data_IF_275871327097
#
_entry.id   IF_275871327097
#
_cell.length_a   1.000
_cell.length_b   1.000
_cell.length_c   1.000
_cell.angle_alpha   90.00
_cell.angle_beta   90.00
_cell.angle_gamma   90.00
#
_symmetry.space_group_name_H-M   'P 1'
#
loop_
_entity.id
_entity.type
_entity.pdbx_description
1 polymer ?
#
# COMPACT_ATOMS: atom_id res chain seq x y z
N UNK A 1 12.57 5.62 32.07
CA UNK A 1 11.19 6.05 31.21
C UNK A 1 11.74 6.43 29.44
N UNK A 2 10.76 6.44 28.70
CA UNK A 2 11.06 6.66 26.66
C UNK A 2 11.03 8.39 26.85
N UNK A 3 11.25 8.43 25.16
CA UNK A 3 11.05 9.28 24.73
C UNK A 3 9.36 10.17 24.68
N UNK A 4 8.90 9.24 25.09
CA UNK A 4 7.26 9.96 25.17
C UNK A 4 6.72 10.13 26.65
N UNK A 5 7.16 9.73 27.40
CA UNK A 5 6.98 9.54 29.18
C UNK A 5 6.61 8.55 29.73
N UNK A 6 6.04 7.20 28.82
CA UNK A 6 6.05 6.53 29.02
C UNK A 6 6.98 5.10 29.35
N UNK A 7 6.58 4.26 30.19
CA UNK A 7 7.47 3.03 30.81
C UNK A 7 8.45 2.44 29.58
N UNK A 8 7.88 1.67 28.89
CA UNK A 8 8.51 0.90 27.49
C UNK A 8 7.60 1.64 26.01
N UNK A 9 8.08 1.19 25.17
CA UNK A 9 7.58 1.40 23.59
C UNK A 9 7.32 -0.35 23.06
N UNK A 10 6.82 -0.97 24.31
CA UNK A 10 6.50 -2.50 23.21
C UNK A 10 5.38 -2.79 22.39
N UNK A 11 4.14 -1.66 22.58
CA UNK A 11 2.81 -1.69 21.65
C UNK A 11 3.37 -1.25 20.38
N UNK A 12 4.47 -0.08 20.40
CA UNK A 12 4.46 0.71 19.52
C UNK A 12 5.68 -0.25 18.28
N UNK A 13 6.12 -1.03 18.51
CA UNK A 13 7.16 -1.64 18.26
C UNK A 13 6.18 -3.40 17.88
N UNK A 14 5.38 -3.96 18.86
CA UNK A 14 4.19 -4.82 18.34
C UNK A 14 3.76 -4.15 17.12
N UNK A 15 3.17 -3.04 16.77
CA UNK A 15 1.99 -2.41 15.72
C UNK A 15 2.44 -2.76 14.88
N UNK A 16 4.01 -1.69 14.49
CA UNK A 16 5.12 -1.53 13.34
C UNK A 16 5.43 -2.71 12.86
N UNK A 17 5.59 -4.34 13.86
CA UNK A 17 5.57 -5.57 13.19
C UNK A 17 4.72 -5.88 12.73
N UNK A 18 3.19 -5.92 13.03
CA UNK A 18 2.53 -6.21 12.55
C UNK A 18 1.81 -5.68 11.40
N UNK A 19 2.02 -4.25 10.94
CA UNK A 19 1.82 -4.00 9.58
C UNK A 19 3.63 -4.75 8.59
N UNK A 20 4.08 -4.79 9.23
CA UNK A 20 5.40 -4.99 8.35
C UNK A 20 5.26 -6.47 8.55
N UNK A 21 4.90 -7.23 8.73
CA UNK A 21 4.16 -8.50 8.56
C UNK A 21 3.65 -9.01 7.73
N UNK A 22 2.68 -8.07 7.81
CA UNK A 22 1.04 -8.09 6.84
C UNK A 22 1.80 -7.78 5.21
N UNK A 23 2.30 -7.05 5.87
CA UNK A 23 2.92 -5.90 3.94
C UNK A 23 3.94 -6.72 3.50
N UNK A 24 4.61 -7.58 4.25
CA UNK A 24 5.35 -8.38 3.56
C UNK A 24 4.85 -9.21 3.24
N UNK A 25 4.10 -9.77 4.15
CA UNK A 25 3.39 -11.42 3.76
C UNK A 25 2.61 -10.89 1.56
N UNK A 26 2.69 -9.94 2.21
CA UNK A 26 0.97 -9.72 0.96
C UNK A 26 2.50 -9.51 -0.48
N UNK A 27 3.41 -8.57 -0.14
CA UNK A 27 4.55 -8.28 -1.16
C UNK A 27 4.72 -9.46 -1.80
N UNK A 28 5.57 -10.46 -0.56
CA UNK A 28 6.07 -12.07 -0.94
C UNK A 28 4.92 -12.39 -2.19
N UNK A 29 3.33 -12.74 -1.91
CA UNK A 29 2.63 -13.06 -2.29
C UNK A 29 2.36 -12.70 -3.77
N UNK A 30 2.57 -11.31 -3.94
CA UNK A 30 2.15 -11.45 -5.36
C UNK A 30 3.13 -11.88 -6.41
N UNK A 31 4.33 -12.06 -6.17
CA UNK A 31 5.54 -12.98 -7.10
C UNK A 31 4.98 -14.20 -6.38
N UNK A 32 4.74 -15.28 -5.22
CA UNK A 32 4.36 -16.38 -5.05
C UNK A 32 3.58 -17.19 -5.88
N UNK A 33 2.42 -16.18 -5.52
CA UNK A 33 0.72 -16.99 -5.69
C UNK A 33 1.22 -17.41 -7.52
N UNK A 34 1.92 -16.19 -8.76
CA UNK A 34 1.86 -17.26 -10.43
C UNK A 34 2.58 -18.09 -10.07
N UNK A 35 3.37 -18.32 -9.37
CA UNK A 35 4.65 -19.35 -9.35
C UNK A 35 4.09 -20.18 -8.80
N UNK A 36 2.76 -20.70 -8.01
CA UNK A 36 2.14 -21.49 -7.51
C UNK A 36 1.13 -22.07 -8.63
N UNK A 37 1.06 -21.45 -9.54
CA UNK A 37 -0.20 -21.63 -10.70
C UNK A 37 0.43 -22.37 -12.14
N UNK A 38 -0.35 -23.46 -12.43
CA UNK A 38 -0.14 -23.84 -14.22
C UNK A 38 0.33 -22.47 -14.67
N UNK A 39 1.57 -22.59 -15.37
CA UNK A 39 2.14 -21.60 -16.73
C UNK A 39 0.59 -21.25 -17.71
N UNK A 40 0.66 -20.13 -18.05
CA UNK A 40 -0.24 -19.05 -18.43
C UNK A 40 -1.93 -19.44 -18.19
N UNK A 41 -2.15 -19.72 -16.79
CA UNK A 41 -3.43 -19.96 -16.44
C UNK A 41 -3.90 -18.43 -16.06
N UNK A 42 -3.31 -17.06 -16.02
CA UNK A 42 -3.70 -15.80 -16.15
C UNK A 42 -2.98 -15.11 -16.70
N UNK A 43 -3.68 -14.73 -17.85
CA UNK A 43 -3.39 -13.92 -19.01
C UNK A 43 -3.88 -13.05 -19.11
N UNK A 44 -3.26 -11.34 -19.66
CA UNK A 44 -4.22 -10.47 -20.27
C UNK A 44 -5.30 -9.97 -19.59
N UNK A 45 -5.33 -9.43 -18.38
CA UNK A 45 -6.20 -9.68 -17.41
C UNK A 45 -6.89 -8.04 -17.44
N UNK A 46 -7.80 -7.71 -17.15
CA UNK A 46 -9.10 -6.59 -16.84
C UNK A 46 -10.22 -6.24 -16.37
N UNK A 47 -9.97 -6.60 -14.50
CA UNK A 47 -11.07 -6.28 -13.96
C UNK A 47 -11.73 -5.02 -13.98
N UNK A 48 -11.93 -4.60 -12.40
CA UNK A 48 -12.55 -3.56 -12.02
C UNK A 48 -11.86 -3.50 -10.51
N UNK A 49 -11.74 -2.13 -9.86
CA UNK A 49 -11.30 -2.10 -8.79
C UNK A 49 -12.26 -1.90 -7.34
N UNK A 50 -12.25 -2.23 -6.42
CA UNK A 50 -13.04 -2.47 -5.58
C UNK A 50 -14.76 -3.28 -5.48
N UNK A 51 -14.31 -4.04 -6.39
CA UNK A 51 -15.33 -5.04 -6.63
C UNK A 51 -14.45 -6.51 -6.95
N UNK A 52 -15.54 -7.64 -6.84
CA UNK A 52 -15.08 -8.96 -7.38
C UNK A 52 -15.53 -9.00 -8.80
N UNK A 53 -14.59 -9.44 -9.57
CA UNK A 53 -14.21 -9.72 -11.16
C UNK A 53 -14.07 -10.89 -11.65
N UNK A 54 -13.39 -12.08 -10.63
CA UNK A 54 -12.63 -13.22 -11.67
C UNK A 54 -13.03 -14.16 -10.29
N UNK A 55 -14.43 -14.29 -9.39
CA UNK A 55 -14.43 -15.15 -8.58
C UNK A 55 -14.80 -16.60 -9.05
N UNK A 56 -15.97 -16.74 -10.16
CA UNK A 56 -16.76 -17.44 -11.29
C UNK A 56 -16.67 -17.32 -12.30
N UNK A 57 -16.81 -18.66 -13.24
CA UNK A 57 -16.73 -18.91 -14.61
C UNK A 57 -17.59 -18.21 -15.13
N UNK A 58 -19.11 -18.08 -14.50
CA UNK A 58 -20.22 -17.81 -14.93
C UNK A 58 -21.08 -17.24 -13.56
N UNK A 59 -21.91 -16.09 -13.57
CA UNK A 59 -22.95 -15.72 -12.90
C UNK A 59 -22.12 -14.46 -11.89
N UNK A 60 -22.43 -14.44 -10.49
CA UNK A 60 -21.77 -13.55 -9.96
C UNK A 60 -20.82 -13.35 -9.44
N UNK A 61 -19.65 -12.75 -9.89
CA UNK A 61 -18.33 -12.18 -9.50
C UNK A 61 -17.75 -13.22 -10.47
N UNK A 62 -18.23 -12.95 -12.15
CA UNK A 62 -17.74 -13.53 -13.30
C UNK A 62 -17.44 -12.50 -13.97
N UNK A 63 -17.42 -11.38 -13.95
CA UNK A 63 -17.62 -9.63 -14.87
C UNK A 63 -16.28 -9.67 -15.07
N UNK A 64 -15.42 -10.20 -14.55
CA UNK A 64 -13.93 -9.82 -15.72
C UNK A 64 -14.10 -11.09 -16.33
N UNK A 65 -14.39 -12.31 -16.52
CA UNK A 65 -14.33 -13.55 -17.75
C UNK A 65 -15.62 -13.17 -18.58
N UNK A 66 -16.31 -12.15 -18.71
CA UNK A 66 -17.39 -12.06 -19.74
C UNK A 66 -16.37 -11.67 -21.38
N UNK A 67 -16.63 -12.26 -22.21
CA UNK A 67 -15.75 -11.63 -23.45
C UNK A 67 -15.93 -10.51 -23.80
N UNK A 68 -14.94 -9.41 -23.10
CA UNK A 68 -14.70 -8.15 -23.52
C UNK A 68 -13.74 -7.93 -25.09
N UNK A 69 -14.51 -7.49 -26.26
CA UNK A 69 -13.78 -7.52 -27.51
C UNK A 69 -12.59 -7.22 -27.49
N UNK A 70 -11.69 -7.86 -28.45
CA UNK A 70 -10.26 -7.16 -28.14
C UNK A 70 -10.39 -5.49 -27.72
N UNK A 71 -9.41 -5.10 -27.56
CA UNK A 71 -9.14 -3.73 -27.21
C UNK A 71 -7.54 -3.65 -27.56
N UNK A 72 -7.74 -2.15 -28.41
CA UNK A 72 -6.46 -1.97 -28.73
C UNK A 72 -5.84 -1.32 -28.39
N UNK A 73 -4.14 -0.98 -28.11
CA UNK A 73 -3.65 -0.02 -27.56
C UNK A 73 -2.08 0.20 -27.96
N UNK A 74 -2.79 0.60 -28.67
CA UNK A 74 -1.63 1.40 -29.76
C UNK A 74 -1.63 0.54 -30.99
N UNK A 75 -0.82 -0.26 -31.34
CA UNK A 75 -0.27 -1.44 -32.35
C UNK A 75 -0.64 -2.59 -31.59
N UNK A 76 -0.96 -3.02 -30.52
CA UNK A 76 -1.23 -4.12 -30.00
C UNK A 76 -2.75 -4.48 -29.53
N UNK A 77 -3.07 -5.60 -30.56
CA UNK A 77 -4.14 -6.20 -30.24
C UNK A 77 -4.31 -7.52 -29.36
N UNK A 78 -5.02 -7.74 -28.08
CA UNK A 78 -5.45 -8.64 -27.58
C UNK A 78 -6.56 -8.47 -26.95
N UNK A 79 -6.74 -10.46 -26.51
CA UNK A 79 -8.21 -10.77 -26.01
C UNK A 79 -7.80 -11.40 -24.52
N UNK A 80 -9.08 -10.53 -24.07
CA UNK A 80 -8.80 -11.45 -22.24
C UNK A 80 -9.31 -11.99 -21.68
N UNK A 81 -8.01 -13.13 -20.91
CA UNK A 81 -8.45 -14.35 -20.99
C UNK A 81 -9.05 -14.64 -19.52
N UNK A 82 -9.37 -13.33 -18.90
CA UNK A 82 -9.74 -13.73 -17.50
C UNK A 82 -9.24 -15.03 -16.94
N UNK A 83 -9.58 -15.25 -15.58
CA UNK A 83 -9.18 -15.95 -14.80
C UNK A 83 -10.48 -16.59 -13.61
N UNK A 84 -10.46 -17.84 -12.58
CA UNK A 84 -11.29 -17.97 -11.53
C UNK A 84 -10.52 -18.34 -10.47
N UNK A 85 -10.57 -17.37 -9.47
CA UNK A 85 -9.96 -18.13 -8.49
C UNK A 85 -10.76 -18.86 -7.37
N UNK A 86 -11.85 -19.04 -7.44
CA UNK A 86 -12.48 -20.14 -6.96
C UNK A 86 -12.03 -21.16 -7.03
N UNK A 87 -11.09 -21.69 -8.45
CA UNK A 87 -10.45 -22.73 -8.88
C UNK A 87 -9.20 -22.79 -8.43
N UNK A 88 -8.92 -22.30 -8.34
CA UNK A 88 -7.12 -22.20 -7.86
C UNK A 88 -6.61 -22.90 -6.65
N UNK A 89 -5.58 -23.17 -5.96
CA UNK A 89 -5.16 -23.68 -4.78
C UNK A 89 -5.66 -22.39 -3.95
N UNK A 90 -6.22 -23.01 -2.90
CA UNK A 90 -5.80 -22.35 -1.60
C UNK A 90 -5.67 -20.66 -1.37
N UNK A 91 -3.92 -21.28 -1.41
CA UNK A 91 -2.85 -19.94 -1.41
C UNK A 91 -3.27 -19.19 -2.45
N UNK A 92 -2.76 -19.46 -3.81
CA UNK A 92 -3.07 -18.43 -4.76
C UNK A 92 -4.87 -17.73 -4.89
N UNK A 93 -5.74 -18.24 -4.43
CA UNK A 93 -7.16 -18.36 -4.66
C UNK A 93 -7.25 -16.90 -3.73
N UNK A 94 -6.55 -17.38 -2.62
CA UNK A 94 -6.84 -15.52 -1.32
C UNK A 94 -6.60 -14.53 -2.20
N UNK A 95 -4.65 -15.00 -2.47
CA UNK A 95 -4.06 -13.43 -3.11
C UNK A 95 -4.53 -12.83 -3.96
N UNK A 96 -5.31 -14.10 -4.87
CA UNK A 96 -5.76 -13.30 -6.20
C UNK A 96 -6.72 -12.69 -6.20
N UNK A 97 -7.86 -13.39 -4.94
CA UNK A 97 -8.95 -12.45 -4.64
C UNK A 97 -9.02 -11.05 -3.69
N UNK A 98 -7.43 -10.99 -3.03
CA UNK A 98 -7.36 -9.85 -2.89
C UNK A 98 -6.88 -8.91 -3.31
N UNK A 99 -6.41 -9.63 -4.65
CA UNK A 99 -6.22 -8.51 -6.03
C UNK A 99 -7.56 -8.18 -6.56
N UNK A 100 -8.30 -9.22 -6.81
CA UNK A 100 -9.64 -8.72 -7.79
C UNK A 100 -10.53 -7.49 -6.84
N UNK A 101 -10.32 -7.89 -5.43
CA UNK A 101 -10.98 -6.91 -4.84
C UNK A 101 -10.13 -5.48 -5.39
N UNK A 102 -9.41 -5.39 -5.44
CA UNK A 102 -8.08 -4.06 -4.61
C UNK A 102 -7.74 -3.51 -5.83
N UNK A 103 -7.70 -4.47 -7.28
CA UNK A 103 -6.51 -3.70 -8.31
C UNK A 103 -7.50 -4.31 -9.83
N UNK A 104 -7.28 -2.98 -10.28
CA UNK A 104 -7.69 -3.38 -11.84
C UNK A 104 -7.05 -4.27 -12.47
N UNK A 105 -6.23 -4.70 -11.83
CA UNK A 105 -5.21 -5.92 -12.98
C UNK A 105 -4.99 -5.85 -14.14
N UNK A 106 -4.94 -4.14 -14.57
CA UNK A 106 -4.28 -3.74 -16.13
C UNK A 106 -2.99 -4.67 -16.52
N UNK A 107 -2.95 -5.52 -17.79
CA UNK A 107 -2.07 -6.50 -17.88
C UNK A 107 -0.92 -5.32 -18.42
N UNK A 108 -0.99 -4.41 -19.12
CA UNK A 108 0.01 -3.56 -19.69
C UNK A 108 0.74 -2.76 -18.12
N UNK A 109 0.03 -3.02 -16.88
CA UNK A 109 0.36 -2.09 -15.63
C UNK A 109 1.14 -3.62 -14.92
N UNK A 110 0.87 -4.60 -15.12
CA UNK A 110 1.63 -6.16 -14.17
C UNK A 110 2.73 -6.67 -14.73
N UNK A 111 3.37 -7.17 -13.89
CA UNK A 111 4.62 -8.50 -14.08
C UNK A 111 3.92 -9.74 -14.40
N UNK A 112 4.83 -10.43 -14.53
CA UNK A 112 4.48 -11.67 -15.69
C UNK A 112 5.68 -12.82 -14.99
N UNK A 113 5.01 -13.56 -14.03
CA UNK A 113 5.85 -14.43 -13.16
C UNK A 113 5.25 -16.67 -13.63
N UNK A 114 6.63 -17.01 -14.11
CA UNK A 114 5.68 -18.29 -14.57
C UNK A 114 4.63 -17.78 -15.49
N UNK A 115 4.42 -17.27 -16.62
CA UNK A 115 3.35 -17.31 -17.48
C UNK A 115 2.25 -16.32 -17.31
N UNK A 116 2.05 -16.14 -15.81
CA UNK A 116 0.84 -15.53 -14.84
C UNK A 116 1.34 -14.09 -14.18
N UNK A 117 0.38 -13.71 -15.01
CA UNK A 117 -0.05 -11.90 -14.32
C UNK A 117 0.14 -11.63 -13.06
N UNK A 118 0.78 -11.16 -12.46
CA UNK A 118 0.69 -10.38 -11.17
C UNK A 118 -0.81 -10.44 -10.41
N UNK A 119 -1.36 -10.48 -9.17
CA UNK A 119 -2.78 -9.97 -8.67
C UNK A 119 -2.85 -8.52 -8.69
N UNK A 120 -1.91 -8.17 -8.81
CA UNK A 120 -1.57 -6.61 -8.43
C UNK A 120 -0.71 -6.14 -9.58
N UNK A 121 -0.89 -4.59 -10.11
CA UNK A 121 -0.37 -4.07 -11.06
C UNK A 121 0.94 -3.23 -10.24
N UNK A 122 1.99 -3.18 -10.83
CA UNK A 122 3.33 -2.49 -10.37
C UNK A 122 3.33 -0.79 -9.47
N UNK A 123 1.93 -0.30 -9.94
CA UNK A 123 1.70 1.00 -9.03
C UNK A 123 1.63 0.29 -7.23
N UNK A 124 0.49 -1.01 -6.93
CA UNK A 124 0.15 -1.25 -6.14
C UNK A 124 1.23 -1.85 -5.50
N UNK A 125 1.85 -2.31 -6.37
CA UNK A 125 3.77 -3.12 -5.71
C UNK A 125 4.25 -2.42 -4.68
N UNK A 126 4.23 -1.01 -5.08
CA UNK A 126 4.92 0.03 -5.08
C UNK A 126 4.69 0.68 -3.82
N UNK A 127 3.25 0.57 -4.02
CA UNK A 127 2.36 0.82 -2.46
C UNK A 127 2.81 0.14 -1.23
N UNK A 128 2.31 -0.95 -1.86
CA UNK A 128 2.49 -1.96 -0.36
C UNK A 128 3.51 -2.56 -0.07
N UNK A 129 5.04 -2.60 -0.83
CA UNK A 129 6.44 -2.09 -0.33
C UNK A 129 6.55 -0.89 0.09
N UNK A 130 5.97 0.41 0.14
CA UNK A 130 5.76 1.65 0.75
C UNK A 130 5.62 1.60 2.03
N UNK A 131 4.06 0.64 1.91
CA UNK A 131 3.68 0.33 3.48
C UNK A 131 4.57 -0.56 4.41
N UNK A 132 4.76 -1.91 3.87
CA UNK A 132 5.89 -2.56 4.63
C UNK A 132 7.51 -1.85 5.24
N UNK A 133 7.74 -0.73 4.43
CA UNK A 133 9.23 0.45 4.75
C UNK A 133 8.77 1.37 6.11
N UNK A 134 7.03 1.86 5.79
CA UNK A 134 6.61 2.40 6.74
C UNK A 134 6.55 1.72 8.26
N UNK A 135 6.20 0.26 8.07
CA UNK A 135 6.01 -0.67 9.15
C UNK A 135 7.62 -0.52 9.95
N UNK A 136 8.56 -1.11 9.11
CA UNK A 136 9.79 -1.17 9.27
C UNK A 136 10.79 0.05 10.19
N UNK A 137 10.11 1.41 9.57
CA UNK A 137 10.48 2.25 10.12
C UNK A 137 9.69 2.86 11.83
N UNK A 138 8.58 2.46 11.51
CA UNK A 138 7.60 3.12 12.66
C UNK A 138 8.17 1.80 13.70
N UNK A 139 8.30 0.49 13.42
CA UNK A 139 8.90 -0.54 14.60
C UNK A 139 10.42 -0.45 15.24
N UNK A 140 11.05 0.49 14.17
CA UNK A 140 12.40 1.70 14.49
C UNK A 140 12.42 2.10 15.41
N UNK A 141 11.53 3.36 14.76
CA UNK A 141 11.37 5.02 15.26
C UNK A 141 10.22 5.60 15.87
N UNK A 142 8.44 4.98 15.88
CA UNK A 142 7.69 5.24 16.12
C UNK A 142 7.33 5.03 17.67
N UNK A 143 6.65 6.45 18.06
CA UNK A 143 6.54 6.58 19.64
C UNK A 143 4.94 6.88 19.56
N UNK A 144 4.17 6.75 20.75
CA UNK A 144 2.76 7.17 20.87
C UNK A 144 3.46 8.37 21.58
N UNK A 145 2.40 9.45 20.84
CA UNK A 145 2.43 11.24 21.91
C UNK A 145 1.08 11.64 21.50
N UNK A 146 -0.17 10.37 22.03
CA UNK A 146 -1.16 10.90 21.83
C UNK A 146 -2.19 11.49 20.90
N UNK A 147 -1.72 11.88 20.05
CA UNK A 147 -2.37 12.05 19.25
C UNK A 147 -2.33 11.81 17.70
N UNK A 148 -2.55 11.18 17.04
CA UNK A 148 -1.87 10.61 15.81
C UNK A 148 -0.94 11.33 14.55
N UNK A 149 -1.64 12.89 14.58
CA UNK A 149 -0.48 13.83 14.22
C UNK A 149 1.31 13.84 15.07
N UNK A 150 0.58 13.85 16.34
CA UNK A 150 2.36 13.77 17.36
C UNK A 150 3.15 12.66 17.06
N UNK A 151 2.59 11.23 17.15
CA UNK A 151 2.89 10.17 17.04
C UNK A 151 3.44 9.70 15.48
N UNK A 152 2.60 10.00 14.11
CA UNK A 152 3.41 10.22 12.70
C UNK A 152 4.80 11.33 12.90
N UNK A 153 4.93 12.47 13.46
CA UNK A 153 5.92 13.26 13.51
C UNK A 153 6.98 12.84 14.38
N UNK A 154 6.65 11.67 15.05
CA UNK A 154 7.53 10.93 16.03
C UNK A 154 9.05 10.28 15.63
N UNK A 155 8.71 10.29 13.85
CA UNK A 155 9.42 9.55 13.36
C UNK A 155 10.73 10.62 12.91
N UNK A 156 10.45 11.85 12.95
CA UNK A 156 11.05 12.70 12.69
C UNK A 156 12.37 12.95 13.43
N UNK A 157 13.65 12.94 13.03
CA UNK A 157 14.68 13.61 13.82
C UNK A 157 14.27 14.71 14.87
N UNK A 158 14.52 14.32 16.13
CA UNK A 158 14.22 15.59 17.42
C UNK A 158 14.67 16.75 17.18
N UNK A 159 16.12 16.94 16.60
CA UNK A 159 16.43 18.25 16.19
C UNK A 159 15.50 19.25 15.27
N UNK A 160 14.67 18.72 14.15
CA UNK A 160 13.91 19.20 13.56
C UNK A 160 12.94 19.43 14.20
N UNK A 161 12.13 18.72 14.88
CA UNK A 161 10.97 18.74 16.19
C UNK A 161 11.09 19.79 16.97
N UNK A 162 11.99 20.15 17.53
CA UNK A 162 12.05 21.09 18.26
C UNK A 162 11.26 22.41 18.25
N UNK A 163 12.07 23.03 17.31
CA UNK A 163 11.65 24.54 16.33
C UNK A 163 9.89 24.28 16.01
N UNK A 164 9.61 22.94 15.55
CA UNK A 164 8.36 22.71 14.86
C UNK A 164 7.44 22.63 16.21
N UNK A 165 7.87 22.70 17.54
CA UNK A 165 6.88 22.39 18.58
C UNK A 165 6.80 23.77 19.34
N UNK A 166 8.36 23.96 19.59
CA UNK A 166 8.06 25.54 19.91
C UNK A 166 7.49 26.41 18.98
N UNK A 167 7.35 26.55 17.78
CA UNK A 167 6.47 27.56 16.69
C UNK A 167 5.27 27.22 17.13
N UNK A 168 4.89 25.84 17.54
CA UNK A 168 3.23 25.42 17.28
C UNK A 168 2.83 25.38 16.11
N UNK A 169 4.31 24.97 14.61
CA UNK A 169 3.61 24.58 13.45
C UNK A 169 3.88 23.10 13.64
N UNK A 170 3.68 22.01 14.29
CA UNK A 170 3.13 20.80 14.31
C UNK A 170 1.79 20.43 12.94
N UNK A 171 0.89 21.07 13.01
CA UNK A 171 0.00 20.56 11.83
C UNK A 171 0.40 20.64 10.45
N UNK A 172 0.87 21.99 10.12
CA UNK A 172 1.73 22.25 9.11
C UNK A 172 2.69 21.37 8.74
N UNK A 173 3.28 21.22 9.64
CA UNK A 173 4.34 19.84 8.87
C UNK A 173 4.25 18.47 8.72
N UNK A 174 3.12 18.14 9.37
CA UNK A 174 2.25 16.59 9.34
C UNK A 174 1.91 17.08 8.08
N UNK A 175 0.68 18.11 7.66
CA UNK A 175 0.74 17.65 6.33
C UNK A 175 1.00 18.21 5.17
N UNK A 176 2.00 19.41 5.28
CA UNK A 176 3.22 19.29 4.64
C UNK A 176 3.90 17.88 4.03
N UNK A 177 4.48 17.08 5.06
CA UNK A 177 4.84 15.41 5.07
C UNK A 177 4.07 14.61 4.13
N UNK A 178 2.75 14.99 4.47
CA UNK A 178 1.73 13.83 3.58
C UNK A 178 1.67 14.27 2.41
N UNK A 179 1.72 15.71 2.16
CA UNK A 179 2.02 16.44 0.79
C UNK A 179 2.99 15.73 -0.25
N UNK A 180 3.96 15.76 0.57
CA UNK A 180 5.29 15.66 0.14
C UNK A 180 5.11 14.06 -0.85
N UNK A 181 5.45 13.52 0.58
CA UNK A 181 4.66 11.46 0.54
C UNK A 181 3.62 10.88 -0.97
N UNK A 182 2.87 12.18 -0.60
CA UNK A 182 1.47 12.04 -2.23
C UNK A 182 1.42 12.27 -3.44
N UNK A 183 2.52 13.13 -3.44
CA UNK A 183 2.89 14.09 -4.79
C UNK A 183 3.72 13.40 -6.16
N UNK A 184 3.96 12.31 -6.09
CA UNK A 184 4.93 11.91 -7.39
C UNK A 184 3.97 11.13 -7.77
N UNK A 185 3.06 10.52 -7.01
CA UNK A 185 1.66 9.33 -7.39
C UNK A 185 0.94 10.26 -7.94
N UNK A 186 0.23 11.20 -7.09
CA UNK A 186 -1.04 12.39 -7.55
C UNK A 186 -0.48 13.22 -8.85
N UNK A 187 0.69 13.37 -8.80
CA UNK A 187 1.39 13.93 -10.31
C UNK A 187 1.35 13.01 -10.99
N UNK A 188 1.47 12.13 -11.48
CA UNK A 188 2.09 10.52 -12.16
C UNK A 188 0.86 10.45 -12.67
N UNK A 189 -0.23 9.85 -11.92
CA UNK A 189 -1.61 9.67 -12.38
C UNK A 189 -2.59 10.98 -13.16
N UNK A 190 -2.16 12.10 -12.16
CA UNK A 190 -3.36 13.37 -12.98
C UNK A 190 -2.52 13.93 -14.01
N UNK A 191 -0.72 13.84 -14.10
CA UNK A 191 -0.70 13.94 -15.53
C UNK A 191 -1.43 13.05 -16.82
N UNK A 192 -1.22 11.92 -16.36
CA UNK A 192 -1.93 10.57 -17.23
C UNK A 192 -3.24 10.37 -17.71
N UNK A 193 -4.26 11.42 -16.36
CA UNK A 193 -5.33 11.48 -16.75
C UNK A 193 -5.92 12.74 -18.04
N UNK A 194 -4.37 13.71 -17.61
CA UNK A 194 -5.11 14.91 -19.03
C UNK A 194 -3.84 15.01 -20.14
N UNK A 195 -3.57 13.48 -20.34
CA UNK A 195 -2.88 14.14 -21.42
C UNK A 195 -2.37 12.48 -22.11
N UNK A 196 -1.99 12.13 -23.65
CA UNK A 196 -1.85 10.56 -23.76
C UNK A 196 -0.73 9.98 -23.50
N UNK A 197 -0.18 10.70 -22.35
CA UNK A 197 1.23 10.06 -21.47
C UNK A 197 0.83 8.95 -20.21
N UNK A 198 1.09 7.64 -20.60
CA UNK A 198 1.56 6.09 -19.91
C UNK A 198 2.69 6.44 -19.57
N UNK A 199 2.62 6.16 -17.87
CA UNK A 199 3.70 5.89 -17.02
C UNK A 199 4.18 4.86 -17.55
N UNK A 200 5.44 3.80 -17.31
CA UNK A 200 6.18 2.42 -17.10
C UNK A 200 5.91 1.89 -16.19
N UNK A 201 6.08 0.48 -15.94
CA UNK A 201 6.25 -0.13 -14.94
C UNK A 201 7.35 0.47 -13.75
N UNK A 202 8.34 0.87 -13.97
CA UNK A 202 9.20 1.06 -13.27
C UNK A 202 9.21 2.26 -12.33
N UNK A 203 7.77 3.51 -13.04
CA UNK A 203 7.75 5.05 -12.65
C UNK A 203 6.57 4.34 -11.93
N UNK A 204 5.63 3.48 -12.07
CA UNK A 204 4.39 3.61 -11.26
C UNK A 204 4.83 2.83 -9.82
N UNK A 205 6.23 1.59 -9.75
CA UNK A 205 6.67 1.39 -8.63
C UNK A 205 7.33 2.92 -7.86
N UNK A 206 8.10 3.27 -8.10
CA UNK A 206 8.62 4.59 -8.01
C UNK A 206 7.87 5.84 -7.00
N UNK A 207 6.83 6.17 -7.97
CA UNK A 207 5.74 7.11 -7.47
C UNK A 207 4.53 6.53 -5.86
N UNK A 208 4.69 5.04 -6.67
CA UNK A 208 3.58 4.12 -5.39
C UNK A 208 4.45 4.28 -3.80
N UNK A 209 5.89 4.11 -4.22
CA UNK A 209 6.23 3.86 -2.75
C UNK A 209 6.46 5.08 -1.94
N UNK A 210 6.52 6.46 -2.27
CA UNK A 210 6.89 7.07 -1.36
C UNK A 210 4.85 7.04 -0.64
N UNK A 211 4.06 6.93 -0.72
CA UNK A 211 2.83 6.95 -0.61
C UNK A 211 2.51 5.71 0.02
N UNK A 212 2.74 4.96 -0.19
CA UNK A 212 2.60 3.46 0.35
C UNK A 212 3.13 3.51 2.02
N UNK A 213 4.51 4.60 1.92
CA UNK A 213 5.15 4.70 3.26
C UNK A 213 4.69 5.48 4.12
N UNK A 214 3.95 6.82 3.42
CA UNK A 214 3.14 7.67 4.46
C UNK A 214 1.69 6.70 4.42
N UNK A 215 1.31 5.83 3.92
CA UNK A 215 0.21 5.41 4.59
C UNK A 215 0.75 4.10 5.74
N UNK A 216 1.77 3.63 5.71
CA UNK A 216 2.08 2.50 6.45
C UNK A 216 2.49 3.38 7.67
N UNK A 217 3.01 4.70 7.69
CA UNK A 217 3.37 5.53 9.05
C UNK A 217 2.03 6.02 10.14
N UNK A 218 1.13 6.37 8.88
CA UNK A 218 -0.32 6.95 9.73
C UNK A 218 -0.51 5.69 9.82
N UNK A 219 -1.08 4.45 9.50
CA UNK A 219 -1.53 3.44 9.93
C UNK A 219 -1.01 2.96 11.13
N UNK A 220 0.30 2.67 11.12
CA UNK A 220 0.81 2.56 12.92
C UNK A 220 0.70 3.71 13.82
N UNK A 221 0.84 4.92 13.23
CA UNK A 221 0.46 6.06 13.84
C UNK A 221 -1.29 5.62 14.83
N UNK A 222 -2.42 5.90 13.89
CA UNK A 222 -3.92 5.30 14.46
C UNK A 222 -3.96 4.95 15.15
N UNK A 223 -3.21 3.08 15.20
CA UNK A 223 -3.22 2.21 16.46
C UNK A 223 -2.31 2.33 17.28
N UNK A 224 -1.29 2.80 16.62
CA UNK A 224 -0.42 3.17 18.28
C UNK A 224 -0.84 4.48 19.37
N UNK A 225 -1.88 5.54 18.56
CA UNK A 225 -2.15 6.51 19.61
C UNK A 225 -3.03 6.60 20.34
N UNK A 226 -2.79 6.38 21.92
CA UNK A 226 -3.11 6.38 23.02
C UNK A 226 -3.51 7.41 23.76
N UNK A 227 -4.18 8.16 24.40
CA UNK A 227 -4.37 8.88 25.52
C UNK A 227 -4.48 8.01 26.76
N UNK A 228 -5.25 7.14 26.81
CA UNK A 228 -5.32 6.24 28.09
C UNK A 228 -4.02 5.73 28.53
N UNK A 229 -2.96 5.71 27.60
CA UNK A 229 -1.57 5.30 28.02
C UNK A 229 -1.11 6.45 28.74
N UNK A 230 -1.11 7.29 29.16
CA UNK A 230 -0.90 8.79 29.88
C UNK A 230 -1.68 8.93 31.31
N UNK A 231 -1.23 9.33 32.12
CA UNK A 231 -1.89 10.17 33.27
C UNK A 231 -2.98 11.25 33.21
N UNK A 232 -2.33 11.52 32.10
CA UNK A 232 -3.08 13.11 31.32
C UNK A 232 -2.00 13.71 30.43
N UNK A 233 -2.45 14.66 29.39
CA UNK A 233 -1.94 15.43 28.63
C UNK A 233 -0.16 15.96 28.87
N UNK A 234 -0.14 16.61 29.95
CA UNK A 234 1.26 17.07 30.72
C UNK A 234 2.08 15.89 30.67
N UNK A 235 1.63 14.97 31.29
CA UNK A 235 2.57 13.73 31.45
C UNK A 235 3.21 12.97 29.82
N UNK A 236 2.95 13.66 28.38
CA UNK A 236 3.41 13.02 27.18
C UNK A 236 4.65 14.09 27.22
N UNK A 237 6.04 13.29 26.94
CA UNK A 237 7.16 14.35 26.67
C UNK A 237 7.07 14.43 25.50
N UNK A 238 6.93 15.59 24.75
CA UNK A 238 7.60 16.40 23.66
C UNK A 238 8.52 16.65 23.41
N UNK A 239 9.31 16.69 21.71
CA UNK A 239 10.39 17.19 21.71
C UNK A 239 10.09 18.61 22.01
N UNK A 240 11.24 19.52 23.01
CA UNK A 240 11.42 20.36 23.41
C UNK A 240 10.86 20.62 24.55
#
# INVERSE_FOLDING_TARGET
MERNGLNDRRREVKIGKWVLGISGFLVLSFFLAPLTLEPGTVQNVEGRANVIDFYSKDGAGSYGNLVKSNHSHGNDSHGHQGYVWSEMNPYAAVVYAFGDLNCHQKHERSLEFNENQTPFCTRDLGIFFGLFMGGLLFTQRGWNRWTVKDTCLSLLPSSWLIPVYANNRRLITWLGVGIVLCSPMLFDGFYQLLTGYESTNFKRVITGIPFGFGLGVLMCSMFASRADAFSGAGAVLLPG
#
